data_IF_117739134340
#
_entry.id   IF_117739134340
#
_cell.length_a   1.000
_cell.length_b   1.000
_cell.length_c   1.000
_cell.angle_alpha   90.00
_cell.angle_beta   90.00
_cell.angle_gamma   90.00
#
_symmetry.space_group_name_H-M   'P 1'
#
loop_
_entity.id
_entity.type
_entity.pdbx_description
1 polymer ?
#
# COMPACT_ATOMS: atom_id res chain seq x y z
N UNK A 1 -19.32 30.40 7.08
CA UNK A 1 -18.50 28.59 6.36
C UNK A 1 -18.76 27.88 5.22
N UNK A 2 -20.00 28.24 4.57
CA UNK A 2 -21.00 27.78 3.72
C UNK A 2 -20.36 28.50 2.01
N UNK A 3 -19.42 29.60 2.57
CA UNK A 3 -19.33 30.52 1.06
C UNK A 3 -17.97 29.86 0.04
N UNK A 4 -17.04 28.70 1.05
CA UNK A 4 -16.20 28.19 0.50
C UNK A 4 -16.45 26.98 -1.05
N UNK A 5 -17.31 26.63 -0.87
CA UNK A 5 -18.21 25.58 -1.92
C UNK A 5 -18.25 25.81 -2.92
N UNK A 6 -18.51 27.23 -3.95
CA UNK A 6 -19.63 27.05 -4.63
C UNK A 6 -19.00 28.10 -5.65
N UNK A 7 -17.50 28.09 -5.40
CA UNK A 7 -16.64 28.52 -6.86
C UNK A 7 -16.32 27.56 -8.01
N UNK A 8 -16.71 27.75 -9.45
CA UNK A 8 -16.12 26.86 -10.21
C UNK A 8 -14.72 26.78 -10.15
N UNK A 9 -14.24 25.58 -9.53
CA UNK A 9 -12.97 25.63 -9.10
C UNK A 9 -11.98 25.27 -10.23
N UNK A 10 -11.06 25.93 -10.50
CA UNK A 10 -10.27 26.04 -11.74
C UNK A 10 -9.18 24.87 -11.23
N UNK A 11 -8.31 24.38 -11.91
CA UNK A 11 -6.59 23.71 -11.65
C UNK A 11 -7.13 23.58 -9.92
N UNK A 12 -6.81 22.61 -9.35
CA UNK A 12 -6.26 22.35 -8.05
C UNK A 12 -4.76 22.34 -7.42
N UNK A 13 -4.42 23.48 -6.85
CA UNK A 13 -3.49 23.36 -6.74
C UNK A 13 -2.67 22.57 -5.16
N UNK A 14 -1.72 21.69 -5.19
CA UNK A 14 -0.87 20.72 -4.35
C UNK A 14 -1.52 21.29 -2.84
N UNK A 15 -1.25 22.64 -2.58
CA UNK A 15 -2.00 22.84 -1.17
C UNK A 15 -3.58 23.05 -1.04
N UNK A 16 -4.07 23.37 -2.01
CA UNK A 16 -5.55 23.31 -1.99
C UNK A 16 -6.09 21.61 -1.38
N UNK A 17 -5.15 20.86 -2.23
CA UNK A 17 -6.14 19.39 -2.20
C UNK A 17 -5.54 19.42 -0.38
N UNK A 18 -4.19 19.70 -0.24
CA UNK A 18 -3.90 19.48 1.66
C UNK A 18 -4.62 20.08 2.23
N UNK A 19 -5.33 21.38 2.30
CA UNK A 19 -6.40 21.70 2.78
C UNK A 19 -7.51 21.58 2.88
N UNK A 20 -8.00 21.04 1.54
CA UNK A 20 -9.34 20.18 1.40
C UNK A 20 -9.14 19.03 2.57
N UNK A 21 -8.21 18.02 2.12
CA UNK A 21 -8.04 16.86 3.00
C UNK A 21 -8.20 17.55 4.50
N UNK A 22 -7.79 18.19 4.86
CA UNK A 22 -7.58 18.73 6.39
C UNK A 22 -9.06 19.08 6.92
N UNK A 23 -9.41 20.08 5.95
CA UNK A 23 -10.93 20.21 6.16
C UNK A 23 -12.24 18.78 6.30
N UNK A 24 -11.90 17.92 5.43
CA UNK A 24 -12.64 17.07 5.77
C UNK A 24 -12.45 15.73 7.26
N UNK A 25 -11.41 16.31 7.80
CA UNK A 25 -11.31 15.42 8.98
C UNK A 25 -12.39 15.33 9.82
N UNK A 26 -13.18 16.17 10.68
CA UNK A 26 -14.29 16.39 11.07
C UNK A 26 -14.96 15.74 10.80
N UNK A 27 -15.74 15.76 9.77
CA UNK A 27 -16.45 14.68 8.55
C UNK A 27 -16.24 13.25 8.64
N UNK A 28 -15.60 13.07 8.50
CA UNK A 28 -14.81 11.65 8.28
C UNK A 28 -15.12 10.81 9.67
N UNK A 29 -14.72 11.58 10.95
CA UNK A 29 -14.41 11.36 11.78
C UNK A 29 -15.97 10.86 11.81
N UNK A 30 -17.11 11.61 12.06
CA UNK A 30 -18.17 11.74 12.08
C UNK A 30 -19.09 10.45 11.79
N UNK A 31 -18.51 10.20 10.14
CA UNK A 31 -18.90 9.39 9.59
C UNK A 31 -18.49 7.91 9.57
N UNK A 32 -17.32 7.40 10.24
CA UNK A 32 -16.59 6.72 10.59
C UNK A 32 -17.07 5.44 11.00
N UNK A 33 -18.31 5.31 12.08
CA UNK A 33 -19.07 4.41 12.58
C UNK A 33 -19.39 3.46 11.67
N UNK A 34 -20.50 4.24 10.65
CA UNK A 34 -21.36 4.37 9.31
C UNK A 34 -20.92 3.22 8.80
N UNK A 35 -19.63 4.07 7.95
CA UNK A 35 -18.29 3.24 6.89
C UNK A 35 -17.86 1.65 7.63
N UNK A 36 -17.21 1.70 8.71
CA UNK A 36 -17.20 0.16 9.37
C UNK A 36 -18.20 -0.46 9.47
N UNK A 37 -19.38 -0.35 9.59
CA UNK A 37 -20.31 -1.39 9.77
C UNK A 37 -21.36 -1.59 8.25
N UNK A 38 -20.95 -0.31 7.25
CA UNK A 38 -21.28 -0.40 5.90
C UNK A 38 -20.24 -1.23 4.85
N UNK A 39 -18.95 -1.43 5.74
CA UNK A 39 -17.96 -2.58 5.11
C UNK A 39 -17.60 -1.50 3.86
N UNK A 40 -17.95 -0.13 3.33
CA UNK A 40 -17.87 0.64 2.56
C UNK A 40 -17.78 2.20 2.79
N UNK A 41 -16.74 3.35 2.27
CA UNK A 41 -17.67 4.81 2.69
C UNK A 41 -19.14 4.44 2.16
N UNK A 42 -20.01 5.67 2.78
CA UNK A 42 -21.29 5.67 2.65
C UNK A 42 -21.32 6.94 1.23
N UNK A 43 -22.55 6.82 0.88
CA UNK A 43 -22.91 7.86 -0.98
C UNK A 43 -22.70 8.86 -0.22
N UNK A 44 -22.84 9.35 0.80
CA UNK A 44 -22.87 10.81 1.53
C UNK A 44 -21.01 11.14 1.17
N UNK A 45 -20.35 10.09 1.73
CA UNK A 45 -18.70 10.51 2.30
C UNK A 45 -18.47 10.23 0.77
N UNK A 46 -18.54 9.56 -0.28
CA UNK A 46 -18.43 9.44 -1.93
C UNK A 46 -18.73 10.78 -2.49
N UNK A 47 -20.28 11.41 -2.05
CA UNK A 47 -20.34 12.80 -2.51
C UNK A 47 -19.33 13.42 -2.12
N UNK A 48 -19.39 13.63 -0.62
CA UNK A 48 -17.85 14.89 -0.02
C UNK A 48 -16.94 14.94 -0.69
N UNK A 49 -16.34 13.73 -0.69
CA UNK A 49 -14.78 13.46 -1.02
C UNK A 49 -15.10 14.13 -3.13
N UNK A 50 -16.04 13.62 -3.57
CA UNK A 50 -15.78 13.81 -5.08
C UNK A 50 -15.87 15.67 -5.11
N UNK A 51 -17.08 16.26 -4.04
CA UNK A 51 -17.33 17.56 -4.27
C UNK A 51 -15.62 18.48 -3.63
N UNK A 52 -15.18 17.77 -2.62
CA UNK A 52 -13.76 18.17 -2.21
C UNK A 52 -12.54 18.02 -3.80
N UNK A 53 -12.90 17.29 -4.30
CA UNK A 53 -11.67 17.36 -5.43
C UNK A 53 -10.45 16.34 -5.08
N UNK A 54 -11.09 15.39 -4.01
CA UNK A 54 -9.59 14.28 -3.50
C UNK A 54 -9.43 13.10 -4.27
N UNK A 55 -10.52 13.30 -5.12
CA UNK A 55 -10.04 12.02 -6.37
C UNK A 55 -9.48 12.58 -7.25
N UNK A 56 -8.87 13.37 -7.64
CA UNK A 56 -8.69 14.45 -9.02
C UNK A 56 -7.32 14.25 -8.88
N UNK A 57 -6.43 13.76 -7.33
CA UNK A 57 -5.03 14.22 -7.26
C UNK A 57 -3.91 14.03 -8.59
N UNK A 58 -4.38 13.30 -9.31
CA UNK A 58 -3.23 12.18 -10.45
C UNK A 58 -4.62 12.43 -11.64
N UNK A 59 -5.72 13.03 -12.00
CA UNK A 59 -6.89 12.92 -13.02
C UNK A 59 -6.33 14.23 -14.07
N UNK A 60 -6.55 13.62 -15.35
CA UNK A 60 -6.01 15.12 -16.54
C UNK A 60 -6.43 16.16 -16.19
N UNK A 61 -6.07 17.53 -15.91
CA UNK A 61 -6.77 18.40 -15.96
C UNK A 61 -7.76 18.79 -17.03
N UNK A 62 -8.00 18.44 -17.95
CA UNK A 62 -8.99 18.35 -18.77
C UNK A 62 -10.65 17.91 -18.16
N UNK A 63 -10.17 17.44 -17.37
CA UNK A 63 -11.44 17.11 -16.22
C UNK A 63 -10.97 17.47 -14.87
N UNK A 64 -10.69 18.52 -14.65
CA UNK A 64 -10.68 19.27 -13.68
C UNK A 64 -9.99 18.72 -12.45
N UNK A 65 -8.71 17.71 -12.68
CA UNK A 65 -7.58 17.48 -11.82
C UNK A 65 -6.44 18.09 -11.66
N UNK A 66 -5.35 17.53 -10.74
CA UNK A 66 -4.15 17.75 -10.55
C UNK A 66 -3.28 16.48 -12.06
N UNK A 67 -2.18 17.16 -12.92
CA UNK A 67 -1.90 16.08 -13.64
C UNK A 67 -1.02 16.64 -13.74
N UNK A 68 0.38 16.52 -12.81
CA UNK A 68 1.69 16.91 -11.98
C UNK A 68 2.20 15.60 -13.72
N UNK A 69 1.96 14.71 -13.26
CA UNK A 69 3.03 13.51 -14.55
C UNK A 69 3.00 14.06 -15.94
N UNK A 70 1.61 14.72 -15.89
CA UNK A 70 1.34 14.98 -17.48
C UNK A 70 1.92 16.55 -17.96
N UNK A 71 2.34 17.25 -16.81
CA UNK A 71 2.07 18.37 -17.01
C UNK A 71 3.89 18.70 -17.18
N UNK A 72 5.15 17.45 -15.97
CA UNK A 72 6.27 17.17 -16.28
C UNK A 72 6.56 16.53 -17.87
N UNK A 73 5.53 15.64 -18.06
CA UNK A 73 5.32 14.98 -19.54
C UNK A 73 5.57 15.55 -20.47
N UNK A 74 4.54 16.86 -20.79
CA UNK A 74 4.86 17.80 -21.51
C UNK A 74 5.99 18.47 -21.77
N UNK A 75 6.92 18.17 -20.78
CA UNK A 75 8.33 18.70 -20.94
C UNK A 75 9.52 17.82 -21.50
N UNK A 76 9.07 16.44 -21.01
CA UNK A 76 10.15 15.05 -20.90
C UNK A 76 9.52 14.02 -20.51
N UNK A 77 8.51 13.40 -21.63
CA UNK A 77 8.26 12.37 -21.51
C UNK A 77 8.46 10.66 -20.42
N UNK A 78 9.88 11.05 -20.76
CA UNK A 78 10.98 10.02 -20.14
C UNK A 78 11.17 10.62 -17.90
N UNK A 79 11.14 12.07 -17.77
CA UNK A 79 11.25 12.46 -16.61
C UNK A 79 9.84 12.30 -16.01
N UNK A 80 8.95 12.64 -16.73
CA UNK A 80 7.82 11.93 -15.88
C UNK A 80 7.48 10.62 -15.54
N UNK A 81 8.14 9.71 -16.35
CA UNK A 81 8.23 7.82 -16.31
C UNK A 81 9.05 7.75 -14.69
N UNK A 82 10.24 8.43 -14.88
CA UNK A 82 10.93 8.40 -13.91
C UNK A 82 11.01 8.97 -12.52
N UNK A 83 9.61 9.83 -12.61
CA UNK A 83 9.07 10.40 -10.94
C UNK A 83 8.10 9.84 -10.86
N UNK A 84 7.11 8.89 -11.71
CA UNK A 84 5.94 8.24 -11.29
C UNK A 84 6.47 6.77 -10.95
N UNK A 85 7.56 6.73 -11.21
CA UNK A 85 8.37 5.53 -10.35
C UNK A 85 8.84 5.85 -9.25
N UNK A 86 9.40 6.97 -9.40
CA UNK A 86 10.36 7.14 -7.79
C UNK A 86 9.54 6.86 -6.33
N UNK A 87 8.17 7.84 -6.86
CA UNK A 87 7.11 8.24 -5.87
C UNK A 87 6.67 6.67 -5.54
N UNK A 88 6.38 5.89 -6.33
CA UNK A 88 5.85 4.54 -6.68
C UNK A 88 7.51 3.59 -5.59
N UNK A 89 8.28 3.32 -6.11
CA UNK A 89 9.20 2.30 -4.54
C UNK A 89 9.42 3.48 -3.64
N UNK A 90 8.95 4.90 -3.07
CA UNK A 90 9.18 5.42 -2.16
C UNK A 90 8.03 5.11 -1.22
N UNK A 91 7.06 5.00 -1.83
CA UNK A 91 5.78 4.51 -1.13
C UNK A 91 6.20 2.66 -0.40
N UNK A 92 6.65 2.23 -1.68
CA UNK A 92 7.23 0.60 -1.41
C UNK A 92 8.01 0.43 -0.17
N UNK A 93 9.13 1.73 -0.36
CA UNK A 93 10.30 0.90 0.57
C UNK A 93 9.43 1.85 2.14
N UNK A 94 8.54 2.40 2.14
CA UNK A 94 7.89 2.63 3.56
C UNK A 94 6.90 1.65 4.01
N UNK A 95 7.58 0.76 3.75
CA UNK A 95 7.06 -0.69 4.33
C UNK A 95 8.27 -1.65 5.17
N UNK A 96 9.54 -1.26 4.45
CA UNK A 96 10.86 -1.53 5.06
C UNK A 96 11.09 -1.58 6.49
N UNK A 97 11.52 -2.56 7.90
CA UNK A 97 11.80 -1.51 9.00
C UNK A 97 12.41 -0.18 9.23
N UNK A 98 11.54 0.13 9.87
CA UNK A 98 12.31 1.56 10.28
C UNK A 98 13.61 2.10 10.11
N UNK A 99 14.16 1.07 10.59
CA UNK A 99 16.10 1.37 10.63
C UNK A 99 16.11 1.74 8.84
N UNK A 100 15.79 0.99 7.96
CA UNK A 100 16.33 0.98 6.79
C UNK A 100 15.60 1.99 5.78
N UNK A 101 14.48 2.88 6.93
CA UNK A 101 13.82 4.04 6.40
C UNK A 101 14.23 5.03 7.05
N UNK A 102 15.04 4.89 8.43
CA UNK A 102 15.84 5.90 8.78
C UNK A 102 17.16 6.03 8.03
N UNK A 103 17.73 4.69 8.04
CA UNK A 103 19.03 5.14 6.69
C UNK A 103 18.90 5.93 5.58
N UNK A 104 17.95 5.53 4.60
CA UNK A 104 17.50 5.96 3.85
C UNK A 104 17.03 7.53 3.86
N UNK A 105 16.34 7.60 4.43
CA UNK A 105 15.43 9.28 4.86
C UNK A 105 15.55 10.54 5.61
N UNK A 106 16.85 9.46 6.90
CA UNK A 106 17.62 10.14 8.13
C UNK A 106 18.29 11.22 7.09
N UNK A 107 19.39 10.73 6.75
CA UNK A 107 20.43 11.59 5.84
C UNK A 107 19.67 12.12 4.45
N UNK A 108 19.28 11.52 3.99
CA UNK A 108 18.76 11.84 2.53
C UNK A 108 16.89 11.89 2.19
N UNK A 109 16.57 12.85 3.04
CA UNK A 109 14.73 13.38 2.32
C UNK A 109 14.43 13.16 1.26
N UNK A 110 15.10 13.34 0.48
CA UNK A 110 14.78 13.33 -1.40
C UNK A 110 15.37 12.17 -1.84
N UNK A 111 15.60 11.05 -1.54
CA UNK A 111 16.30 10.35 -1.96
C UNK A 111 15.58 10.14 -3.31
N UNK A 112 16.01 9.41 -4.32
CA UNK A 112 15.17 9.13 -5.46
C UNK A 112 15.91 7.72 -5.47
N UNK A 113 14.82 6.19 -5.41
CA UNK A 113 14.43 5.27 -4.97
C UNK A 113 14.12 4.67 -6.59
N UNK A 114 14.73 3.70 -7.18
CA UNK A 114 14.39 3.00 -8.63
C UNK A 114 14.38 1.66 -8.33
N UNK A 115 13.75 0.93 -8.98
CA UNK A 115 13.11 -0.45 -8.90
C UNK A 115 12.71 -1.15 -9.54
N UNK A 116 12.82 -2.63 -9.81
CA UNK A 116 12.36 -3.31 -10.52
C UNK A 116 11.85 -4.50 -9.65
N UNK A 117 10.46 -5.00 -10.42
CA UNK A 117 10.40 -6.46 -9.72
C UNK A 117 9.48 -7.50 -10.34
N UNK A 118 10.59 -8.70 -10.89
CA UNK A 118 10.49 -9.34 -11.22
C UNK A 118 11.00 -10.75 -10.68
N UNK A 119 9.94 -11.96 -10.54
CA UNK A 119 10.71 -12.75 -9.86
C UNK A 119 10.98 -13.54 -10.81
N UNK A 120 11.82 -14.77 -10.01
CA UNK A 120 12.90 -15.78 -10.60
C UNK A 120 14.15 -14.96 -11.76
N UNK A 121 14.28 -13.94 -11.27
CA UNK A 121 15.98 -13.29 -11.89
C UNK A 121 16.83 -12.78 -10.81
N UNK A 122 16.45 -12.75 -9.90
CA UNK A 122 17.62 -12.63 -8.64
C UNK A 122 17.70 -13.63 -7.59
N UNK A 123 19.06 -13.74 -7.21
CA UNK A 123 19.26 -15.13 -6.20
C UNK A 123 19.86 -14.60 -5.10
N UNK A 124 18.86 -14.83 -3.83
CA UNK A 124 19.60 -14.70 -2.49
C UNK A 124 20.28 -15.66 -1.37
N UNK A 125 20.83 -15.24 -0.69
CA UNK A 125 21.47 -16.93 -0.16
C UNK A 125 21.51 -16.23 1.28
N UNK A 126 20.83 -16.64 2.29
CA UNK A 126 20.76 -15.92 3.81
C UNK A 126 22.14 -16.69 4.10
N UNK A 127 22.96 -15.42 4.57
CA UNK A 127 24.24 -15.49 5.89
C UNK A 127 23.78 -14.70 7.01
N UNK A 128 25.27 -14.58 8.18
CA UNK A 128 25.15 -13.90 9.22
C UNK A 128 24.83 -12.20 9.02
N UNK A 129 24.00 -12.04 9.62
CA UNK A 129 23.46 -10.52 9.41
C UNK A 129 22.64 -10.43 8.08
N UNK A 130 22.12 -11.23 7.25
CA UNK A 130 21.44 -11.05 6.39
C UNK A 130 21.48 -11.89 5.11
N UNK A 131 21.80 -11.48 3.70
CA UNK A 131 21.77 -11.99 2.67
C UNK A 131 22.57 -11.53 1.85
N UNK A 132 23.31 -12.13 1.10
CA UNK A 132 24.18 -12.19 -0.26
C UNK A 132 23.19 -12.02 -1.48
N UNK A 133 23.04 -11.14 -2.53
CA UNK A 133 22.11 -11.00 -3.68
C UNK A 133 22.78 -11.14 -4.79
N UNK A 134 22.86 -12.00 -5.82
CA UNK A 134 23.41 -12.05 -6.94
C UNK A 134 22.08 -12.17 -8.41
N UNK A 135 22.10 -11.32 -9.46
CA UNK A 135 21.56 -11.26 -10.70
C UNK A 135 21.80 -10.41 -11.32
N UNK A 136 20.62 -10.18 -12.71
CA UNK A 136 20.40 -8.97 -13.74
C UNK A 136 19.24 -8.55 -13.87
N UNK A 137 18.94 -7.70 -13.38
CA UNK A 137 17.28 -7.27 -13.46
C UNK A 137 17.57 -5.99 -14.72
N UNK A 138 16.64 -6.69 -15.55
CA UNK A 138 16.87 -5.62 -16.89
C UNK A 138 15.44 -4.48 -16.61
N UNK A 139 15.30 -3.24 -17.39
CA UNK A 139 14.12 -2.21 -17.05
C UNK A 139 14.20 -1.29 -15.69
N UNK A 140 15.74 -1.05 -15.01
CA UNK A 140 15.66 -0.55 -14.11
C UNK A 140 15.55 0.57 -14.40
N UNK A 141 14.41 1.21 -14.17
CA UNK A 141 14.24 2.79 -15.33
C UNK A 141 14.35 4.11 -13.93
N UNK A 142 15.56 4.89 -14.10
CA UNK A 142 15.82 6.64 -13.52
C UNK A 142 17.25 5.46 -12.85
N UNK A 143 17.90 4.54 -12.75
CA UNK A 143 19.01 3.65 -12.29
C UNK A 143 19.91 4.48 -12.47
N UNK A 144 20.44 5.08 -13.21
CA UNK A 144 21.31 5.88 -13.14
C UNK A 144 21.38 7.37 -12.07
N UNK A 145 19.91 7.84 -12.03
CA UNK A 145 19.69 8.97 -11.18
C UNK A 145 19.10 8.84 -9.87
N UNK A 146 19.44 7.22 -9.51
CA UNK A 146 18.26 6.97 -8.20
C UNK A 146 19.63 6.78 -7.35
N UNK A 147 19.33 6.99 -6.26
CA UNK A 147 20.28 7.08 -4.48
C UNK A 147 20.87 5.43 -3.97
N UNK A 148 19.52 4.85 -4.35
CA UNK A 148 19.00 3.60 -3.95
C UNK A 148 18.08 2.93 -5.33
N UNK A 149 18.02 1.42 -5.10
CA UNK A 149 17.46 0.71 -5.89
C UNK A 149 16.81 -0.38 -5.09
N UNK A 150 15.75 -0.93 -5.62
CA UNK A 150 14.84 -1.91 -5.11
C UNK A 150 14.81 -3.25 -6.00
N UNK A 151 15.53 -4.44 -5.82
CA UNK A 151 15.61 -5.50 -6.61
C UNK A 151 14.48 -6.52 -5.93
N UNK A 152 13.93 -7.66 -6.44
CA UNK A 152 13.48 -8.83 -6.34
C UNK A 152 14.68 -9.83 -6.51
N UNK A 153 14.54 -10.97 -4.95
CA UNK A 153 15.60 -11.67 -5.41
C UNK A 153 14.57 -13.22 -4.27
N UNK A 154 14.61 -14.11 -4.97
CA UNK A 154 14.18 -15.87 -4.54
C UNK A 154 15.53 -16.21 -3.38
N UNK A 155 14.80 -16.15 -2.16
CA UNK A 155 15.35 -17.38 -1.11
C UNK A 155 14.91 -18.30 -1.33
N UNK A 156 15.73 -19.04 -0.38
CA UNK A 156 15.45 -20.02 0.15
C UNK A 156 15.48 -20.39 1.96
N UNK A 157 14.65 -20.73 2.52
CA UNK A 157 14.32 -20.39 4.13
C UNK A 157 14.96 -21.82 4.42
N UNK A 158 15.32 -21.57 6.10
CA UNK A 158 15.80 -23.14 6.77
C UNK A 158 14.91 -23.98 6.73
N UNK A 159 13.99 -24.70 5.89
CA UNK A 159 12.41 -24.79 5.78
C UNK A 159 12.69 -25.66 4.41
N UNK A 160 13.34 -25.08 3.79
CA UNK A 160 13.40 -25.33 2.17
C UNK A 160 12.68 -24.54 1.40
N UNK A 161 11.80 -23.60 1.79
CA UNK A 161 10.77 -23.04 1.20
C UNK A 161 11.10 -22.47 0.32
N UNK A 162 10.77 -21.74 -0.99
CA UNK A 162 11.01 -20.75 -1.61
C UNK A 162 10.34 -19.23 -0.73
N UNK A 163 11.34 -18.14 -1.03
CA UNK A 163 11.04 -17.05 0.09
C UNK A 163 10.94 -16.06 -1.09
N UNK A 164 10.25 -15.03 -1.25
CA UNK A 164 10.43 -14.12 -2.57
C UNK A 164 11.05 -12.78 -1.72
N UNK A 165 11.96 -12.52 -1.96
CA UNK A 165 12.59 -11.01 -0.94
C UNK A 165 12.65 -9.85 -1.87
N UNK A 166 12.36 -8.76 -1.47
CA UNK A 166 12.55 -7.45 -1.96
C UNK A 166 14.14 -7.04 -1.26
N UNK A 167 15.11 -6.17 -1.89
CA UNK A 167 16.45 -5.98 -1.85
C UNK A 167 16.49 -4.26 -1.81
N UNK A 168 16.58 -3.45 -1.02
CA UNK A 168 16.94 -1.78 -1.14
C UNK A 168 18.71 -1.79 -1.30
N UNK A 169 19.52 -1.33 -2.50
CA UNK A 169 21.07 -1.43 -2.48
C UNK A 169 21.11 -0.21 -2.55
N UNK A 170 22.09 0.32 -2.11
CA UNK A 170 22.69 1.51 -2.49
C UNK A 170 23.02 1.71 -3.87
N UNK A 171 22.74 2.78 -4.79
CA UNK A 171 23.52 2.63 -6.03
C UNK A 171 24.75 2.79 -6.37
N UNK A 172 25.65 3.10 -5.55
CA UNK A 172 27.42 2.58 -5.60
C UNK A 172 27.62 0.77 -5.79
N UNK A 173 26.50 0.42 -5.18
CA UNK A 173 26.88 -1.52 -4.72
C UNK A 173 26.42 -1.57 -6.42
N UNK A 174 25.73 -0.98 -7.39
CA UNK A 174 25.10 -1.48 -8.24
C UNK A 174 26.05 -1.55 -9.40
N UNK A 175 26.46 -2.79 -10.35
CA UNK A 175 26.66 -2.05 -11.90
C UNK A 175 25.11 -1.86 -12.36
N UNK A 176 25.38 -1.05 -13.35
CA UNK A 176 24.71 -0.73 -14.35
C UNK A 176 25.04 -0.86 -15.89
N UNK A 177 24.24 -1.61 -16.32
CA UNK A 177 24.76 -2.35 -18.05
C UNK A 177 24.15 -1.42 -18.73
N UNK A 178 25.05 -0.85 -19.70
CA UNK A 178 24.06 0.30 -20.90
C UNK A 178 23.40 -0.77 -21.64
N UNK A 179 22.08 -0.79 -21.74
CA UNK A 179 21.51 -1.74 -22.46
C UNK A 179 20.09 -0.70 -23.30
N UNK A 180 20.09 0.31 -22.52
CA UNK A 180 18.82 1.16 -23.15
C UNK A 180 18.52 1.78 -24.20
N UNK A 181 18.72 0.78 -25.41
CA UNK A 181 18.66 1.20 -26.52
C UNK A 181 17.34 1.26 -27.01
N UNK A 182 16.08 2.26 -27.14
CA UNK A 182 15.15 2.24 -27.66
C UNK A 182 14.63 3.70 -28.51
N UNK A 183 13.43 3.53 -28.83
CA UNK A 183 12.91 4.76 -29.69
C UNK A 183 11.96 5.59 -29.04
N UNK A 184 11.86 5.31 -27.63
CA UNK A 184 10.58 6.15 -27.13
C UNK A 184 11.46 6.29 -25.43
N UNK A 185 11.03 6.97 -24.02
CA UNK A 185 11.70 6.85 -23.23
C UNK A 185 13.05 7.12 -23.13
N UNK A 186 13.55 7.19 -23.85
CA UNK A 186 15.41 7.08 -24.31
C UNK A 186 15.72 7.63 -23.11
N UNK A 187 15.65 9.16 -22.75
CA UNK A 187 15.90 9.49 -20.86
C UNK A 187 15.28 8.62 -19.83
N UNK A 188 14.47 8.10 -20.32
CA UNK A 188 14.50 6.86 -18.57
C UNK A 188 15.25 6.46 -17.96
N UNK A 189 16.28 6.05 -18.07
CA UNK A 189 17.47 5.06 -17.96
C UNK A 189 17.15 4.13 -17.39
N UNK A 190 16.34 3.60 -18.70
CA UNK A 190 15.99 1.51 -17.54
C UNK A 190 16.80 0.54 -18.29
N UNK A 191 18.26 1.05 -17.66
CA UNK A 191 18.97 0.16 -18.09
C UNK A 191 18.81 -1.04 -17.04
N UNK A 192 19.35 -2.45 -17.85
CA UNK A 192 19.81 -3.39 -16.94
C UNK A 192 21.07 -3.11 -15.74
N UNK A 193 20.26 -3.39 -14.24
CA UNK A 193 21.63 -3.86 -13.27
C UNK A 193 21.58 -4.89 -13.07
N UNK A 194 22.89 -5.11 -12.48
CA UNK A 194 23.53 -6.40 -12.10
C UNK A 194 24.35 -6.54 -10.86
N UNK A 195 24.04 -7.48 -10.03
CA UNK A 195 24.53 -7.32 -8.52
C UNK A 195 25.46 -9.04 -8.59
N UNK A 196 26.36 -9.01 -8.16
CA UNK A 196 27.11 -10.43 -8.12
C UNK A 196 27.88 -10.60 -6.56
N UNK A 197 27.11 -10.86 -5.49
CA UNK A 197 27.04 -11.48 -4.46
C UNK A 197 27.26 -10.32 -3.30
N UNK A 198 26.41 -9.40 -3.66
CA UNK A 198 26.43 -7.78 -2.74
C UNK A 198 25.37 -8.30 -1.44
N UNK A 199 26.22 -7.94 -0.54
CA UNK A 199 25.51 -8.42 0.56
C UNK A 199 24.71 -7.15 1.24
N UNK A 200 23.41 -7.49 1.78
CA UNK A 200 22.49 -6.45 2.10
C UNK A 200 22.24 -7.11 3.82
N UNK A 201 22.12 -6.00 4.20
CA UNK A 201 21.65 -6.48 5.59
C UNK A 201 19.80 -6.79 5.93
N UNK A 202 19.94 -7.57 6.97
CA UNK A 202 18.30 -7.87 6.77
C UNK A 202 17.43 -6.57 7.21
N UNK A 203 17.76 -5.92 7.76
CA UNK A 203 16.98 -4.71 7.67
C UNK A 203 16.18 -4.12 6.14
N UNK A 204 17.76 -4.06 5.62
CA UNK A 204 17.11 -3.57 4.25
C UNK A 204 16.64 -4.44 3.18
N UNK A 205 15.51 -5.25 3.91
CA UNK A 205 14.82 -6.27 3.17
C UNK A 205 13.28 -6.71 3.66
N UNK A 206 12.39 -6.71 2.83
CA UNK A 206 11.05 -7.00 2.93
C UNK A 206 10.36 -8.41 2.17
N UNK A 207 9.42 -9.19 2.88
CA UNK A 207 9.34 -10.28 1.72
C UNK A 207 8.12 -9.96 1.14
N UNK A 208 7.89 -10.41 0.07
CA UNK A 208 6.79 -10.42 -0.55
C UNK A 208 5.34 -10.90 0.40
N UNK A 209 5.13 -11.51 1.05
CA UNK A 209 4.31 -12.10 1.95
C UNK A 209 3.59 -10.83 2.82
N UNK A 210 4.86 -10.21 3.28
CA UNK A 210 4.78 -8.92 4.34
C UNK A 210 3.87 -7.88 2.98
N UNK A 211 4.40 -7.28 2.28
CA UNK A 211 4.41 -6.89 1.21
C UNK A 211 2.16 -7.27 0.70
N UNK A 212 2.07 -8.36 0.54
CA UNK A 212 0.74 -8.35 0.60
C UNK A 212 0.15 -8.51 1.72
N UNK A 213 0.54 -8.46 2.80
CA UNK A 213 0.12 -9.10 4.24
C UNK A 213 -1.01 -7.94 4.77
N UNK A 214 -1.83 -6.96 3.65
CA UNK A 214 -2.43 -5.94 4.10
C UNK A 214 -2.03 -5.02 5.65
N UNK A 215 -1.38 -4.79 5.55
CA UNK A 215 -0.48 -3.67 6.41
C UNK A 215 0.24 -4.57 7.91
N UNK A 216 0.44 -5.39 7.43
CA UNK A 216 1.42 -6.54 8.57
C UNK A 216 2.81 -6.10 8.38
N UNK A 217 3.67 -5.20 7.16
CA UNK A 217 4.71 -4.99 6.74
C UNK A 217 5.68 -4.10 7.89
N UNK A 218 6.78 -4.54 7.98
CA UNK A 218 7.56 -3.96 9.62
C UNK A 218 7.50 -2.71 9.27
N UNK A 219 7.03 -1.67 8.59
CA UNK A 219 7.30 -0.87 8.42
C UNK A 219 5.53 0.20 8.66
N UNK A 220 4.50 -0.91 8.46
CA UNK A 220 3.38 -0.43 8.91
C UNK A 220 3.29 -0.49 10.57
N UNK A 221 3.82 -0.80 11.03
CA UNK A 221 3.99 -0.14 12.52
C UNK A 221 4.31 0.73 13.10
N UNK A 222 5.30 1.97 11.91
CA UNK A 222 5.25 3.16 12.51
C UNK A 222 4.78 4.10 11.30
N UNK A 223 4.76 3.56 10.08
CA UNK A 223 4.00 4.26 9.31
C UNK A 223 2.52 4.26 9.25
N UNK A 224 1.60 5.59 9.74
CA UNK A 224 0.70 5.08 10.03
C UNK A 224 -0.67 5.45 8.80
N UNK A 225 0.11 5.75 8.10
CA UNK A 225 -0.98 6.24 6.71
C UNK A 225 -1.47 5.56 6.04
N UNK A 226 -2.37 5.92 5.28
CA UNK A 226 -3.79 5.21 4.91
C UNK A 226 -3.06 3.72 4.12
N UNK A 227 -2.16 4.38 2.85
CA UNK A 227 -1.39 3.91 1.98
C UNK A 227 -0.07 2.32 1.96
N UNK A 228 0.04 2.76 3.05
CA UNK A 228 1.15 1.52 3.96
C UNK A 228 0.23 0.58 5.19
N UNK A 229 -0.83 1.09 5.66
CA UNK A 229 -1.52 0.13 6.76
C UNK A 229 -2.69 -0.45 5.84
N UNK A 230 -3.10 -1.37 5.27
CA UNK A 230 -4.24 -2.25 4.91
C UNK A 230 -5.14 -2.31 5.97
N UNK A 231 -6.23 -2.38 5.78
CA UNK A 231 -7.44 -2.17 6.71
C UNK A 231 -7.72 -3.55 7.74
N UNK A 232 -6.64 -4.22 7.85
CA UNK A 232 -6.51 -5.75 9.05
C UNK A 232 -6.14 -5.16 10.17
N UNK A 233 -5.12 -4.06 10.12
CA UNK A 233 -4.47 -3.59 12.19
C UNK A 233 -5.77 -2.93 12.92
N UNK A 234 -6.76 -2.72 12.46
CA UNK A 234 -7.99 -1.93 13.08
C UNK A 234 -8.61 -2.63 13.70
N UNK A 235 -8.98 -4.14 13.06
CA UNK A 235 -9.79 -4.60 13.82
C UNK A 235 -9.08 -5.55 14.88
N UNK A 236 -7.98 -6.08 14.94
CA UNK A 236 -7.43 -6.35 15.75
C UNK A 236 -7.00 -5.73 17.22
N UNK A 237 -6.81 -4.34 17.22
CA UNK A 237 -6.73 -3.42 18.84
C UNK A 237 -8.01 -3.39 19.17
N UNK A 238 -9.40 -3.43 18.20
CA UNK A 238 -10.71 -2.73 18.81
C UNK A 238 -11.49 -4.35 19.66
N UNK A 239 -10.58 -5.51 18.67
CA UNK A 239 -11.05 -6.76 19.60
C UNK A 239 -10.31 -6.92 21.42
N UNK A 240 -8.73 -6.58 21.03
CA UNK A 240 -8.17 -6.72 22.37
C UNK A 240 -8.47 -5.93 23.57
N UNK A 241 -8.93 -4.29 23.13
CA UNK A 241 -9.89 -3.43 24.21
C UNK A 241 -11.39 -3.99 24.48
N UNK A 242 -12.31 -4.38 23.62
CA UNK A 242 -13.17 -5.15 24.04
C UNK A 242 -12.99 -6.31 25.08
N UNK A 243 -11.96 -7.14 24.71
CA UNK A 243 -11.84 -8.11 25.68
C UNK A 243 -11.17 -7.62 26.91
N UNK A 244 -10.81 -6.54 26.93
CA UNK A 244 -9.96 -5.49 28.19
C UNK A 244 -10.82 -5.08 28.92
N UNK A 245 -12.10 -4.19 28.35
CA UNK A 245 -13.40 -3.92 28.51
C UNK A 245 -14.38 -4.84 29.04
N UNK A 246 -14.26 -6.12 28.54
CA UNK A 246 -15.39 -7.04 29.39
C UNK A 246 -15.06 -7.42 30.51
N UNK A 247 -13.37 -7.67 30.56
CA UNK A 247 -12.92 -8.47 31.91
C UNK A 247 -13.14 -7.42 33.19
N UNK A 248 -13.96 -6.00 32.74
CA UNK A 248 -13.72 -5.46 33.92
C UNK A 248 -14.96 -5.26 34.19
N UNK A 249 -16.06 -6.08 33.54
CA UNK A 249 -17.60 -5.88 33.80
C UNK A 249 -17.87 -6.96 34.60
N UNK A 250 -16.94 -8.26 34.40
CA UNK A 250 -17.79 -9.60 35.10
C UNK A 250 -16.74 -9.57 36.45
N UNK A 251 -16.50 -8.61 37.15
CA UNK A 251 -16.43 -8.37 39.15
C UNK A 251 -17.02 -7.36 39.76
N UNK A 252 -18.35 -7.56 39.15
CA UNK A 252 -19.51 -6.37 39.87
C UNK A 252 -20.79 -7.60 39.74
N UNK A 253 -20.98 -8.13 40.70
CA UNK A 253 -22.37 -8.46 41.70
C UNK A 253 -23.41 -9.00 41.07
N UNK A 254 -24.28 -10.10 41.23
CA UNK A 254 -25.16 -10.83 40.84
C UNK A 254 -25.86 -10.77 41.94
N UNK A 255 -26.83 -9.85 41.56
CA UNK A 255 -27.81 -10.03 43.23
C UNK A 255 -29.09 -10.77 42.01
N UNK A 256 -29.34 -12.09 42.28
CA UNK A 256 -30.87 -12.97 41.68
C UNK A 256 -32.32 -12.47 41.87
N UNK A 257 -33.33 -12.51 40.99
CA UNK A 257 -34.44 -12.92 41.70
C UNK A 257 -35.03 -13.76 40.22
N UNK A 258 -35.35 -14.62 41.15
CA UNK A 258 -36.08 -15.97 40.16
C UNK A 258 -37.28 -15.57 39.72
N UNK A 259 -37.93 -15.95 38.81
CA UNK A 259 -38.84 -17.32 38.59
C UNK A 259 -39.63 -16.95 37.29
N UNK A 260 -40.73 -17.73 36.91
CA UNK A 260 -40.21 -18.97 35.98
C UNK A 260 -41.18 -19.11 34.64
N UNK A 261 -41.15 -19.95 33.72
CA UNK A 261 -41.47 -19.99 32.64
C UNK A 261 -43.17 -20.88 32.60
N UNK A 262 -43.30 -20.51 30.71
CA UNK A 262 -44.18 -21.36 30.19
C UNK A 262 -44.37 -21.08 28.69
N UNK A 263 -44.56 -21.28 27.73
CA UNK A 263 -44.40 -22.82 27.03
C UNK A 263 -44.45 -22.65 26.18
N UNK A 264 -43.66 -23.94 25.42
CA UNK A 264 -43.63 -24.52 23.82
C UNK A 264 -45.07 -24.91 23.35
N UNK A 265 -44.85 -24.22 21.95
CA UNK A 265 -45.55 -25.92 21.14
C UNK A 265 -45.21 -25.70 19.66
N UNK A 266 -44.41 -27.23 19.39
CA UNK A 266 -44.19 -27.23 18.15
C UNK A 266 -45.15 -27.60 17.19
N UNK A 267 -45.01 -27.32 15.80
CA UNK A 267 -45.09 -28.38 14.90
C UNK A 267 -44.60 -27.47 13.34
N UNK A 268 -43.04 -28.22 13.08
CA UNK A 268 -43.14 -29.54 12.15
C UNK A 268 -43.88 -30.06 10.44
N UNK A 269 -43.10 -30.09 9.94
CA UNK A 269 -43.15 -30.58 8.80
C UNK A 269 -44.34 -30.48 7.26
N UNK A 270 -44.27 -30.62 6.01
CA UNK A 270 -43.49 -31.54 5.43
C UNK A 270 -43.33 -31.08 3.77
N UNK A 271 -42.07 -31.34 2.92
CA UNK A 271 -41.63 -31.89 2.22
C UNK A 271 -42.85 -31.37 0.82
N UNK A 272 -42.16 -30.76 -0.37
CA UNK A 272 -42.27 -30.75 -1.73
C UNK A 272 -41.50 -31.05 -2.88
N UNK A 273 -40.78 -31.49 -3.81
CA UNK A 273 -39.59 -31.69 -4.03
C UNK A 273 -40.08 -31.27 -5.85
N UNK A 274 -38.99 -31.35 -6.44
CA UNK A 274 -38.74 -31.38 -8.05
C UNK A 274 -39.13 -29.75 -9.22
N UNK A 275 -38.89 -29.88 -10.27
CA UNK A 275 -37.73 -29.80 -10.97
C UNK A 275 -37.07 -28.68 -11.44
N UNK A 276 -35.91 -28.66 -11.82
CA UNK A 276 -35.85 -28.11 -13.34
C UNK A 276 -34.34 -28.75 -14.19
N UNK A 277 -34.61 -28.79 -15.76
CA UNK A 277 -33.96 -29.33 -16.62
C UNK A 277 -33.09 -28.23 -17.66
N UNK A 278 -32.41 -28.57 -17.78
CA UNK A 278 -31.82 -28.05 -19.10
C UNK A 278 -31.60 -26.90 -19.60
N UNK A 279 -30.35 -26.10 -20.17
CA UNK A 279 -30.00 -25.59 -22.00
C UNK A 279 -29.41 -24.66 -22.03
N UNK A 280 -28.88 -24.02 -22.65
CA UNK A 280 -28.07 -23.28 -23.49
C UNK A 280 -28.53 -21.93 -23.01
N UNK A 281 -27.30 -20.96 -23.20
CA UNK A 281 -26.39 -20.54 -24.74
C UNK A 281 -26.83 -19.18 -25.05
N UNK A 282 -25.52 -18.40 -24.54
CA UNK A 282 -25.24 -17.58 -25.54
C UNK A 282 -23.94 -16.48 -24.67
#
# INVERSE_FOLDING_TARGET
METVLNAPRSVLDSADLVAAAEAMIPFLREKAPETNKLRRPSDTVRARLKAAGLARVWQPKRYGGADILRAVGRGCGSTAWILAQNVQHNLMLANWPEQAQDEIWGEMPDALVSGILIPGVGKAVKVDGGYTLSGRWPFVSGCQIADWIIFTGDCVDSEGKPEELHFVVPREQVQILDTWYTIGLQGSSSQDCTLDDVFVPKHMTVSMHDLKGHGRSPGSKVNRGVAIQGPALRHVRLLHWLRRAGNRRSSGGLLRRQRPQAGRHHVRQQRGQLHDATGEGC
#
